data_IF_326140915862
#
_entry.id   IF_326140915862
#
_cell.length_a   1.000
_cell.length_b   1.000
_cell.length_c   1.000
_cell.angle_alpha   90.00
_cell.angle_beta   90.00
_cell.angle_gamma   90.00
#
_symmetry.space_group_name_H-M   'P 1'
#
loop_
_entity.id
_entity.type
_entity.pdbx_description
1 polymer ?
#
# COMPACT_ATOMS: atom_id res chain seq x y z
N UNK A 1 -44.80 -11.78 28.65
CA UNK A 1 -43.35 -11.29 28.43
C UNK A 1 -42.71 -12.39 27.51
N UNK A 2 -42.79 -12.99 27.12
CA UNK A 2 -42.04 -14.17 26.25
C UNK A 2 -41.28 -13.47 25.01
N UNK A 3 -42.32 -12.59 24.60
CA UNK A 3 -42.11 -12.41 22.88
C UNK A 3 -40.76 -11.69 22.49
N UNK A 4 -40.63 -10.69 23.01
CA UNK A 4 -39.21 -10.00 22.92
C UNK A 4 -37.70 -11.07 22.93
N UNK A 5 -37.96 -11.46 23.61
CA UNK A 5 -36.69 -12.88 23.83
C UNK A 5 -36.75 -13.45 23.07
N UNK A 6 -37.77 -13.94 22.37
CA UNK A 6 -37.64 -15.07 21.31
C UNK A 6 -36.88 -14.14 19.41
N UNK A 7 -37.60 -13.16 19.80
CA UNK A 7 -37.10 -11.99 18.40
C UNK A 7 -35.67 -11.79 18.61
N UNK A 8 -35.02 -11.51 19.92
CA UNK A 8 -33.92 -10.77 19.79
C UNK A 8 -32.94 -12.55 19.69
N UNK A 9 -33.30 -13.59 19.51
CA UNK A 9 -32.71 -14.79 19.65
C UNK A 9 -32.67 -15.05 17.89
N UNK A 10 -33.77 -14.90 17.33
CA UNK A 10 -33.67 -15.05 15.95
C UNK A 10 -33.07 -13.76 15.34
N UNK A 11 -32.47 -12.65 15.76
CA UNK A 11 -31.62 -11.85 15.21
C UNK A 11 -30.74 -12.07 15.43
N UNK A 12 -30.02 -12.53 16.43
CA UNK A 12 -28.66 -13.49 16.88
C UNK A 12 -28.54 -14.48 15.97
N UNK A 13 -29.45 -15.48 15.43
CA UNK A 13 -29.07 -16.25 14.63
C UNK A 13 -28.64 -16.22 13.31
N UNK A 14 -29.75 -15.14 12.89
CA UNK A 14 -29.39 -14.44 11.56
C UNK A 14 -27.85 -14.13 11.63
N UNK A 15 -27.72 -13.12 12.52
CA UNK A 15 -26.36 -12.84 12.57
C UNK A 15 -25.18 -13.60 12.67
N UNK A 16 -25.20 -14.30 13.33
CA UNK A 16 -24.41 -15.33 13.55
C UNK A 16 -24.34 -16.32 12.04
N UNK A 17 -25.28 -17.06 11.70
CA UNK A 17 -24.99 -17.26 9.99
C UNK A 17 -24.63 -16.60 9.06
N UNK A 18 -25.03 -14.54 8.93
CA UNK A 18 -24.65 -13.93 8.55
C UNK A 18 -22.51 -13.87 8.47
N UNK A 19 -22.11 -13.91 9.53
CA UNK A 19 -20.89 -13.49 10.03
C UNK A 19 -20.15 -14.87 9.42
N UNK A 20 -20.72 -16.19 10.09
CA UNK A 20 -20.14 -17.18 9.00
C UNK A 20 -20.13 -17.48 8.05
N UNK A 21 -21.19 -17.15 6.96
CA UNK A 21 -21.21 -17.36 5.76
C UNK A 21 -20.65 -15.99 5.18
N UNK A 22 -20.40 -14.93 5.38
CA UNK A 22 -19.09 -14.15 4.97
C UNK A 22 -17.72 -14.31 5.26
N UNK A 23 -17.26 -14.83 6.83
CA UNK A 23 -16.59 -14.94 6.81
C UNK A 23 -15.76 -16.31 5.83
N UNK A 24 -17.08 -17.23 5.47
CA UNK A 24 -16.53 -18.31 4.48
C UNK A 24 -15.99 -17.78 3.27
N UNK A 25 -16.92 -16.97 2.79
CA UNK A 25 -16.72 -16.21 1.35
C UNK A 25 -15.92 -15.18 1.60
N UNK A 26 -15.35 -14.84 2.14
CA UNK A 26 -13.93 -13.60 2.32
C UNK A 26 -12.77 -14.95 2.48
N UNK A 27 -12.95 -15.74 2.86
CA UNK A 27 -11.64 -16.72 2.93
C UNK A 27 -11.59 -17.53 1.88
N UNK A 28 -12.83 -17.89 1.00
CA UNK A 28 -12.17 -18.30 -0.34
C UNK A 28 -12.00 -17.80 -1.87
N UNK A 29 -12.55 -15.94 -1.58
CA UNK A 29 -11.93 -15.02 -2.40
C UNK A 29 -10.44 -15.12 -1.99
N UNK A 30 -9.63 -15.86 -2.01
CA UNK A 30 -8.12 -15.39 -2.47
C UNK A 30 -8.54 -13.79 -3.22
N UNK A 31 -7.80 -13.05 -2.64
CA UNK A 31 -7.38 -12.01 -3.39
C UNK A 31 -6.05 -12.09 -4.08
N UNK A 32 -6.59 -12.80 -5.67
CA UNK A 32 -5.89 -12.64 -6.23
C UNK A 32 -5.72 -11.89 -7.36
N UNK A 33 -6.05 -10.23 -7.00
CA UNK A 33 -5.81 -9.82 -7.32
C UNK A 33 -4.53 -8.69 -6.66
N UNK A 34 -2.95 -8.94 -7.00
CA UNK A 34 -2.57 -8.01 -6.50
C UNK A 34 -2.32 -6.90 -7.10
N UNK A 35 -2.98 -5.94 -6.19
CA UNK A 35 -3.23 -4.69 -6.18
C UNK A 35 -1.84 -3.92 -6.76
N UNK A 36 -1.38 -4.01 -8.08
CA UNK A 36 -0.38 -3.55 -8.72
C UNK A 36 0.16 -2.24 -8.39
N UNK A 37 0.94 -2.21 -7.30
CA UNK A 37 1.02 -1.06 -7.03
C UNK A 37 2.25 -0.68 -7.96
N UNK A 38 1.72 0.20 -9.07
CA UNK A 38 2.37 0.51 -10.26
C UNK A 38 3.57 1.13 -9.50
N UNK A 39 5.10 0.21 -10.00
CA UNK A 39 5.93 0.56 -9.47
C UNK A 39 6.08 1.68 -11.00
N UNK A 40 6.86 2.94 -9.82
CA UNK A 40 5.76 3.94 -10.62
C UNK A 40 7.03 4.85 -11.37
N UNK A 41 7.55 4.01 -12.46
CA UNK A 41 8.00 4.00 -13.85
C UNK A 41 7.86 3.07 -14.74
N UNK A 42 7.44 3.65 -15.88
CA UNK A 42 7.38 2.67 -17.07
C UNK A 42 9.02 2.43 -16.99
N UNK A 43 9.31 1.13 -16.51
CA UNK A 43 11.02 0.97 -16.38
C UNK A 43 11.40 0.37 -18.09
N UNK A 44 12.57 0.31 -18.23
CA UNK A 44 13.53 -0.18 -19.71
C UNK A 44 12.98 -1.52 -19.86
N UNK A 45 12.60 -1.91 -18.58
CA UNK A 45 12.51 -3.63 -18.19
C UNK A 45 11.10 -3.93 -18.38
N UNK A 46 10.24 -3.22 -18.32
CA UNK A 46 8.65 -3.14 -18.95
C UNK A 46 8.25 -2.59 -20.15
N UNK A 47 8.67 -1.60 -20.94
CA UNK A 47 9.00 -1.67 -22.02
C UNK A 47 9.46 -3.01 -23.12
N UNK A 48 10.58 -3.42 -22.73
CA UNK A 48 11.25 -4.49 -23.41
C UNK A 48 10.17 -5.35 -23.35
N UNK A 49 9.59 -5.90 -21.60
CA UNK A 49 8.51 -6.96 -21.75
C UNK A 49 7.16 -6.85 -23.15
N UNK A 50 6.84 -5.62 -22.67
CA UNK A 50 6.01 -5.06 -23.67
C UNK A 50 6.22 -5.04 -25.11
N UNK A 51 7.35 -4.36 -25.47
CA UNK A 51 7.43 -4.85 -26.80
C UNK A 51 7.89 -6.09 -27.40
N UNK A 52 8.34 -7.33 -26.32
CA UNK A 52 8.32 -8.75 -27.01
C UNK A 52 7.09 -9.05 -27.27
N UNK A 53 6.12 -8.79 -26.45
CA UNK A 53 4.74 -8.85 -26.24
C UNK A 53 3.99 -9.41 -27.25
N UNK A 54 4.45 -7.64 -28.11
CA UNK A 54 3.42 -7.27 -28.99
C UNK A 54 4.39 -7.64 -30.89
N UNK A 55 5.40 -8.51 -30.43
CA UNK A 55 6.56 -8.63 -31.29
C UNK A 55 7.30 -7.31 -32.55
N UNK A 56 7.76 -6.46 -31.50
CA UNK A 56 8.32 -5.02 -31.96
C UNK A 56 9.23 -5.35 -32.67
N UNK A 57 9.31 -4.59 -34.21
CA UNK A 57 10.29 -5.23 -34.79
C UNK A 57 11.61 -4.18 -34.29
N UNK A 58 12.80 -4.40 -34.18
CA UNK A 58 14.25 -3.44 -34.37
C UNK A 58 13.78 -1.82 -34.80
N UNK A 59 13.30 -1.57 -35.63
CA UNK A 59 13.02 -0.17 -36.22
C UNK A 59 12.00 0.14 -35.39
N UNK A 60 11.10 -0.65 -35.01
CA UNK A 60 9.76 -0.17 -33.99
C UNK A 60 10.35 0.47 -32.91
N UNK A 61 10.58 -0.52 -32.34
CA UNK A 61 11.67 -0.55 -30.92
C UNK A 61 12.61 1.07 -30.84
N UNK A 62 13.37 1.40 -31.67
CA UNK A 62 14.40 2.11 -31.88
C UNK A 62 13.69 3.66 -31.89
N UNK A 63 12.19 3.33 -32.76
CA UNK A 63 11.42 4.71 -32.79
C UNK A 63 10.79 4.58 -31.34
N UNK A 64 10.18 3.77 -30.48
CA UNK A 64 9.10 4.23 -29.41
C UNK A 64 10.17 4.23 -28.09
N UNK A 65 11.37 3.87 -27.93
CA UNK A 65 12.52 3.59 -27.21
C UNK A 65 12.19 5.29 -26.60
N UNK A 66 12.70 6.55 -27.24
CA UNK A 66 12.61 7.31 -26.76
C UNK A 66 11.68 8.44 -26.68
N UNK A 67 10.87 7.40 -26.56
CA UNK A 67 8.78 8.32 -26.25
C UNK A 67 8.64 8.09 -25.07
N UNK A 68 9.28 6.71 -24.75
CA UNK A 68 8.87 6.25 -23.55
C UNK A 68 10.10 6.53 -22.39
N UNK A 69 11.29 6.95 -23.03
CA UNK A 69 12.37 7.53 -21.63
C UNK A 69 11.70 8.74 -21.29
N UNK A 70 11.16 9.85 -22.30
CA UNK A 70 11.06 10.74 -22.59
C UNK A 70 10.07 10.87 -21.27
N UNK A 71 8.77 10.21 -21.53
CA UNK A 71 7.60 10.50 -20.54
C UNK A 71 7.75 9.75 -18.73
N UNK A 72 8.84 8.65 -18.71
CA UNK A 72 9.76 8.36 -18.01
C UNK A 72 10.05 9.79 -17.07
N UNK A 73 11.41 10.17 -17.87
CA UNK A 73 11.99 11.98 -17.34
C UNK A 73 11.10 12.74 -16.85
N UNK A 74 9.96 12.65 -17.21
CA UNK A 74 8.75 13.94 -16.85
C UNK A 74 8.07 13.36 -15.99
N UNK A 75 7.91 12.27 -15.44
CA UNK A 75 6.80 11.77 -14.40
C UNK A 75 8.31 11.55 -13.12
N UNK A 76 8.88 11.08 -13.66
CA UNK A 76 10.20 11.60 -12.29
C UNK A 76 10.60 13.17 -11.99
N UNK A 77 10.71 13.97 -12.90
CA UNK A 77 10.43 15.53 -12.67
C UNK A 77 8.99 15.44 -11.96
N UNK A 78 7.56 15.24 -12.11
CA UNK A 78 6.92 15.46 -11.49
C UNK A 78 6.52 14.98 -10.03
N UNK A 79 7.42 13.61 -10.04
CA UNK A 79 7.04 13.20 -8.74
C UNK A 79 8.19 13.81 -7.90
N UNK A 80 9.23 14.30 -8.03
CA UNK A 80 9.93 15.57 -7.10
C UNK A 80 9.49 16.81 -6.88
N UNK A 81 8.71 17.37 -7.69
CA UNK A 81 8.17 18.51 -7.33
C UNK A 81 7.03 17.96 -6.18
N UNK A 82 6.07 17.04 -6.77
CA UNK A 82 4.78 16.21 -5.86
C UNK A 82 5.18 16.47 -4.57
N UNK A 83 6.83 15.32 -4.50
CA UNK A 83 7.26 15.57 -2.99
C UNK A 83 7.33 16.42 -2.39
N UNK A 84 8.34 17.81 -3.03
CA UNK A 84 8.49 19.10 -2.68
C UNK A 84 6.97 19.94 -2.18
N UNK A 85 6.26 19.57 -2.56
CA UNK A 85 4.35 19.70 -2.60
C UNK A 85 4.24 19.16 -1.17
N UNK A 86 4.26 18.49 -0.77
CA UNK A 86 3.77 17.83 0.13
C UNK A 86 4.99 18.11 1.10
N UNK A 87 6.33 18.14 1.31
CA UNK A 87 7.22 18.54 2.30
C UNK A 87 6.65 20.22 2.69
N UNK A 88 6.62 21.30 1.67
CA UNK A 88 6.13 22.75 2.13
C UNK A 88 4.85 22.16 3.05
N UNK A 89 3.36 21.43 2.08
CA UNK A 89 2.19 21.40 2.77
C UNK A 89 2.45 20.44 4.35
N UNK A 90 3.38 19.75 4.65
CA UNK A 90 3.75 19.13 6.01
C UNK A 90 4.73 20.29 7.03
N UNK A 91 4.81 20.76 6.32
CA UNK A 91 5.63 22.58 7.13
C UNK A 91 4.64 23.10 7.51
N UNK A 92 3.88 23.52 6.64
CA UNK A 92 3.13 24.71 6.80
C UNK A 92 1.77 24.18 8.08
N UNK A 93 1.09 22.82 7.65
CA UNK A 93 0.55 22.30 8.95
C UNK A 93 1.38 22.34 9.82
N UNK A 94 2.57 22.01 10.70
CA UNK A 94 3.67 22.00 11.25
C UNK A 94 3.08 23.24 12.20
N UNK A 95 3.22 24.34 11.64
CA UNK A 95 3.04 25.73 11.96
C UNK A 95 2.06 25.75 12.43
N UNK A 96 0.33 25.57 12.58
CA UNK A 96 -0.60 25.44 12.89
C UNK A 96 -0.73 24.58 14.25
N UNK A 97 -0.35 23.84 14.42
CA UNK A 97 -0.19 22.92 15.40
C UNK A 97 0.74 23.33 17.14
N UNK A 98 0.08 23.25 18.09
CA UNK A 98 0.42 23.15 19.23
C UNK A 98 1.52 22.67 19.86
N UNK A 99 2.24 23.30 20.49
CA UNK A 99 3.63 22.73 21.20
C UNK A 99 3.18 20.89 21.55
N UNK A 100 2.17 20.89 22.11
CA UNK A 100 2.03 19.25 22.62
C UNK A 100 1.79 18.22 21.28
N UNK A 101 0.92 19.20 20.57
CA UNK A 101 0.61 18.30 19.14
C UNK A 101 1.08 18.23 17.95
N UNK A 102 2.76 19.20 17.82
CA UNK A 102 3.85 19.06 17.06
C UNK A 102 4.47 18.22 18.05
N UNK A 103 4.71 17.81 19.28
CA UNK A 103 5.83 16.69 19.85
C UNK A 103 5.38 14.94 19.10
N UNK A 104 3.82 15.11 19.32
CA UNK A 104 3.02 14.00 18.72
C UNK A 104 2.77 13.55 17.41
N UNK A 105 3.00 14.82 16.74
CA UNK A 105 3.19 14.59 15.13
C UNK A 105 4.91 14.39 14.54
N UNK A 106 5.84 14.99 15.63
CA UNK A 106 7.30 14.27 15.13
C UNK A 106 7.64 13.09 15.29
N UNK A 107 6.87 12.75 16.68
CA UNK A 107 6.98 11.30 16.54
C UNK A 107 6.34 10.25 15.71
N UNK A 108 5.43 10.51 15.93
CA UNK A 108 4.57 10.21 14.47
C UNK A 108 5.31 9.64 13.33
N UNK A 109 5.72 10.86 13.02
CA UNK A 109 6.01 10.98 11.40
C UNK A 109 7.70 10.47 11.58
N UNK A 110 8.39 10.31 12.70
CA UNK A 110 9.64 9.48 13.03
C UNK A 110 9.34 7.86 13.17
N UNK A 111 7.96 7.19 13.65
CA UNK A 111 7.64 6.11 13.66
C UNK A 111 7.56 5.68 12.04
N UNK A 112 7.07 6.22 11.20
CA UNK A 112 6.71 6.03 10.15
C UNK A 112 7.95 6.18 9.07
N UNK A 113 9.03 7.00 9.19
CA UNK A 113 9.90 7.22 8.65
C UNK A 113 10.86 5.68 8.91
N UNK A 114 10.99 5.37 10.07
CA UNK A 114 11.61 3.98 10.48
C UNK A 114 11.25 2.62 9.80
N UNK A 115 9.53 2.45 9.91
CA UNK A 115 8.86 1.50 9.04
C UNK A 115 9.19 1.27 7.43
N UNK A 116 9.04 2.24 7.08
CA UNK A 116 9.72 2.82 5.89
C UNK A 116 11.00 2.01 6.05
N UNK A 117 12.12 2.38 6.07
CA UNK A 117 13.36 2.22 6.68
C UNK A 117 13.42 0.42 6.44
N UNK A 118 13.01 -0.20 7.35
CA UNK A 118 12.91 -1.23 7.80
C UNK A 118 12.21 -2.46 6.18
N UNK A 119 11.04 -1.54 6.16
CA UNK A 119 10.54 -2.05 4.56
C UNK A 119 11.03 -2.22 3.90
N UNK A 120 12.35 -0.94 3.25
CA UNK A 120 13.14 -0.50 2.44
C UNK A 120 14.34 -2.23 2.78
N UNK A 121 14.91 -2.26 3.81
CA UNK A 121 15.88 -2.88 4.61
C UNK A 121 15.26 -4.78 4.14
N UNK A 122 14.16 -5.14 4.40
CA UNK A 122 13.86 -6.67 4.31
C UNK A 122 13.45 -6.96 2.95
N UNK A 123 12.69 -5.86 2.27
CA UNK A 123 12.78 -5.85 0.70
C UNK A 123 13.73 -5.79 0.04
N UNK A 124 15.20 -5.71 0.17
CA UNK A 124 16.19 -5.64 -0.77
C UNK A 124 16.58 -7.03 -0.31
N UNK A 125 16.80 -7.79 1.10
CA UNK A 125 17.17 -8.77 2.05
C UNK A 125 15.95 -9.68 0.76
N UNK A 126 15.03 -9.57 0.70
CA UNK A 126 14.08 -10.66 0.18
C UNK A 126 14.51 -10.93 -1.32
N UNK A 127 15.01 -9.53 -2.26
CA UNK A 127 15.40 -9.87 -3.28
C UNK A 127 16.41 -10.67 -3.80
N UNK A 128 17.31 -10.63 -2.42
CA UNK A 128 18.84 -11.14 -2.70
C UNK A 128 18.60 -12.95 -2.15
N UNK A 129 17.84 -12.64 -1.38
CA UNK A 129 17.57 -14.54 -1.09
C UNK A 129 16.38 -15.28 -1.78
N UNK A 130 15.52 -14.65 -2.69
CA UNK A 130 14.77 -15.19 -3.33
C UNK A 130 14.22 -14.28 -5.05
N UNK A 131 15.18 -14.31 -5.50
CA UNK A 131 15.70 -13.59 -7.32
C UNK A 131 14.24 -14.06 -8.29
N UNK A 132 12.93 -14.63 -7.96
CA UNK A 132 11.76 -15.36 -8.56
C UNK A 132 10.69 -14.30 -7.72
N UNK A 133 11.59 -13.64 -6.51
CA UNK A 133 10.37 -12.91 -5.52
C UNK A 133 10.45 -11.56 -6.65
N UNK A 134 10.10 -11.12 -7.77
CA UNK A 134 9.43 -9.64 -8.18
C UNK A 134 8.94 -8.98 -6.87
N UNK A 135 9.50 -7.69 -7.47
CA UNK A 135 9.37 -6.55 -6.41
C UNK A 135 7.79 -6.22 -5.96
N UNK A 136 6.69 -6.67 -7.17
CA UNK A 136 5.34 -6.37 -7.54
C UNK A 136 4.69 -7.22 -6.36
N UNK A 137 5.22 -8.41 -5.85
CA UNK A 137 4.52 -9.23 -4.87
C UNK A 137 4.88 -8.94 -3.62
N UNK A 138 5.55 -8.38 -3.14
CA UNK A 138 5.64 -8.07 -1.76
C UNK A 138 4.60 -6.72 -1.15
N UNK A 139 3.30 -7.19 -0.70
CA UNK A 139 2.76 -6.60 0.12
C UNK A 139 3.73 -6.01 1.47
N UNK A 140 3.88 -4.98 1.69
CA UNK A 140 4.12 -4.64 3.27
C UNK A 140 2.55 -5.00 4.50
N UNK A 141 2.84 -5.85 4.74
CA UNK A 141 1.82 -5.36 5.64
C UNK A 141 1.87 -4.78 6.85
N UNK A 142 0.34 -4.13 6.98
CA UNK A 142 0.02 -3.26 7.85
C UNK A 142 1.12 -3.30 9.13
N UNK A 143 1.78 -2.32 9.78
CA UNK A 143 2.23 -2.69 10.92
C UNK A 143 1.00 -2.92 12.01
N UNK A 144 1.06 -4.00 12.55
CA UNK A 144 0.15 -4.35 13.43
C UNK A 144 0.69 -3.51 14.77
N UNK A 145 -0.23 -2.63 14.61
CA UNK A 145 -0.05 -1.69 16.07
C UNK A 145 -1.28 -2.84 17.31
N UNK A 146 0.13 -2.78 18.12
CA UNK A 146 -0.29 -3.62 19.45
C UNK A 146 -0.89 -2.58 19.56
N UNK A 147 -2.09 -2.65 19.95
CA UNK A 147 -2.82 -1.90 20.37
C UNK A 147 -2.96 -1.80 21.96
N UNK A 148 -2.37 -0.71 22.97
CA UNK A 148 -1.85 -1.04 24.30
C UNK A 148 -3.43 -1.14 24.73
N UNK A 149 -3.28 -2.60 25.03
CA UNK A 149 -4.68 -3.19 25.70
C UNK A 149 -5.13 -2.44 27.39
N UNK A 150 -6.44 -1.47 26.47
CA UNK A 150 -7.25 -0.41 27.63
C UNK A 150 -7.40 -1.51 28.46
N UNK A 151 -6.85 -1.50 29.99
CA UNK A 151 -7.53 -2.31 30.85
C UNK A 151 -8.46 -1.42 31.55
N UNK A 152 -9.78 -2.58 31.93
CA UNK A 152 -10.81 -1.62 32.30
C UNK A 152 -10.55 -0.34 33.38
N UNK A 153 -11.56 0.18 33.24
CA UNK A 153 -12.01 1.65 34.04
C UNK A 153 -12.49 1.14 35.43
N UNK A 154 -11.56 2.07 36.55
CA UNK A 154 -12.19 1.92 37.76
C UNK A 154 -11.87 3.38 38.58
#
# INVERSE_FOLDING_TARGET
>A
MKRPVQITLAFAGVFLMGAVTGGFVTAWMKPEMPYQRASGLFSEQQFEHVANMLNLTSEQRDRTRPIVTKVSDEVQTHRKEVRKAFDRMQEDFRKELSDEQRAKYDDWRKRQRDAERRFQHWAREQRTHHPEFSADSVQPRPPQSKEPATGPAR
#
